data_IF_535343681574
#
_entry.id   IF_535343681574
#
_cell.length_a   1.000
_cell.length_b   1.000
_cell.length_c   1.000
_cell.angle_alpha   90.00
_cell.angle_beta   90.00
_cell.angle_gamma   90.00
#
_symmetry.space_group_name_H-M   'P 1'
#
loop_
_entity.id
_entity.type
_entity.pdbx_description
1 polymer ?
#
# COMPACT_ATOMS: atom_id res chain seq x y z
N UNK A 1 19.50 5.58 26.47
CA UNK A 1 18.40 5.69 25.29
C UNK A 1 17.29 4.82 26.10
N UNK A 2 16.23 5.26 26.23
CA UNK A 2 15.31 4.04 26.39
C UNK A 2 15.28 2.96 25.49
N UNK A 3 15.99 1.95 25.43
CA UNK A 3 15.18 0.69 24.57
C UNK A 3 14.65 0.32 24.31
N UNK A 4 12.95 0.60 25.38
CA UNK A 4 11.32 0.19 25.13
C UNK A 4 10.96 1.10 23.53
N UNK A 5 11.39 2.02 23.26
CA UNK A 5 11.08 3.24 22.03
C UNK A 5 11.14 2.53 20.54
N UNK A 6 12.72 1.82 20.52
CA UNK A 6 12.90 1.80 19.07
C UNK A 6 11.65 1.35 17.66
N UNK A 7 11.60 1.83 16.45
CA UNK A 7 10.99 1.56 15.70
C UNK A 7 11.21 0.01 14.89
N UNK A 8 10.87 -1.24 14.38
CA UNK A 8 11.04 -2.09 14.01
C UNK A 8 12.14 -2.48 12.89
N UNK A 9 12.01 -1.04 12.07
CA UNK A 9 12.53 -0.61 10.80
C UNK A 9 14.50 -0.13 11.08
N UNK A 10 14.23 0.64 12.58
CA UNK A 10 14.92 1.06 12.94
C UNK A 10 16.34 -0.13 13.72
N UNK A 11 15.33 -0.42 14.71
CA UNK A 11 16.11 -1.66 15.38
C UNK A 11 16.92 -2.76 14.19
N UNK A 12 15.70 -2.88 12.89
CA UNK A 12 16.87 -4.04 11.50
C UNK A 12 17.79 -3.57 11.30
N UNK A 13 17.63 -1.93 10.95
CA UNK A 13 18.90 -1.61 10.52
C UNK A 13 20.22 -1.67 11.33
N UNK A 14 20.01 -1.06 12.86
CA UNK A 14 21.08 -1.10 13.52
C UNK A 14 21.26 -2.75 13.97
N UNK A 15 20.74 -3.30 13.93
CA UNK A 15 21.15 -5.20 13.99
C UNK A 15 21.95 -5.67 12.29
N UNK A 16 21.33 -5.15 11.45
CA UNK A 16 22.48 -5.29 9.85
C UNK A 16 23.64 -4.70 10.39
N UNK A 17 23.91 -3.56 10.13
CA UNK A 17 24.83 -3.08 10.72
C UNK A 17 25.94 -3.51 11.71
N UNK A 18 25.55 -3.56 12.87
CA UNK A 18 26.21 -4.31 13.82
C UNK A 18 26.36 -5.96 14.22
N UNK A 19 25.90 -6.52 13.23
CA UNK A 19 25.75 -8.23 13.12
C UNK A 19 25.62 -8.40 12.01
N UNK A 20 24.72 -8.25 11.09
CA UNK A 20 24.99 -8.91 9.48
C UNK A 20 26.30 -8.65 8.98
N UNK A 21 26.36 -7.50 9.09
CA UNK A 21 26.97 -6.54 7.83
C UNK A 21 28.65 -7.13 8.36
N UNK A 22 29.17 -7.36 9.46
CA UNK A 22 30.53 -7.90 9.57
C UNK A 22 30.60 -9.42 9.19
N UNK A 23 29.93 -10.16 9.54
CA UNK A 23 29.66 -11.25 9.43
C UNK A 23 29.90 -11.75 8.10
N UNK A 24 28.80 -10.95 7.42
CA UNK A 24 28.87 -11.06 5.68
C UNK A 24 30.18 -10.51 5.24
N UNK A 25 30.93 -9.60 5.37
CA UNK A 25 32.10 -8.92 5.02
C UNK A 25 33.18 -9.96 5.17
N UNK A 26 33.18 -10.83 6.62
CA UNK A 26 34.07 -11.54 7.01
C UNK A 26 34.28 -12.92 6.35
N UNK A 27 33.16 -13.55 6.21
CA UNK A 27 32.74 -15.05 5.95
C UNK A 27 32.47 -15.12 4.38
N UNK A 28 31.51 -13.87 4.01
CA UNK A 28 31.10 -13.87 2.84
C UNK A 28 31.39 -12.96 1.89
N UNK A 29 32.62 -12.82 1.33
CA UNK A 29 32.62 -11.44 0.99
C UNK A 29 32.50 -11.48 -0.42
N UNK A 30 32.54 -12.46 -1.33
CA UNK A 30 31.47 -12.55 -2.76
C UNK A 30 30.16 -12.65 -2.82
N UNK A 31 29.09 -13.07 -1.54
CA UNK A 31 28.17 -12.56 -1.56
C UNK A 31 27.81 -11.05 -0.78
N UNK A 32 29.00 -10.15 -0.38
CA UNK A 32 28.61 -8.62 0.31
C UNK A 32 28.76 -7.78 -1.17
N UNK A 33 29.93 -8.12 -2.44
CA UNK A 33 29.61 -7.56 -3.49
C UNK A 33 28.33 -7.75 -4.59
N UNK A 34 27.41 -8.53 -3.81
CA UNK A 34 25.96 -8.88 -4.96
C UNK A 34 25.20 -8.75 -4.27
N UNK A 35 24.96 -8.54 -2.80
CA UNK A 35 23.57 -8.64 -2.13
C UNK A 35 23.02 -7.01 -2.14
N UNK A 36 21.81 -7.31 -2.12
CA UNK A 36 20.82 -6.61 -1.22
C UNK A 36 20.60 -6.36 -0.34
N UNK A 37 20.63 -5.35 0.80
CA UNK A 37 19.83 -5.94 2.17
C UNK A 37 18.95 -4.61 2.72
N UNK A 38 17.69 -4.99 3.56
CA UNK A 38 17.22 -3.92 4.24
C UNK A 38 15.89 -4.55 5.23
N UNK A 39 15.20 -3.96 4.60
CA UNK A 39 13.59 -4.34 5.18
C UNK A 39 12.63 -4.15 4.55
N UNK A 40 11.97 -5.17 3.99
CA UNK A 40 10.59 -4.49 2.98
C UNK A 40 9.84 -5.88 3.07
N UNK A 41 8.62 -5.43 2.50
CA UNK A 41 7.22 -6.69 2.72
C UNK A 41 6.71 -6.25 3.71
N UNK A 42 5.62 -8.09 3.97
CA UNK A 42 4.62 -7.81 4.73
C UNK A 42 5.38 -6.89 6.31
N UNK A 43 4.58 -6.76 7.01
CA UNK A 43 4.81 -6.09 8.25
C UNK A 43 4.25 -4.60 8.59
N UNK A 44 3.96 -4.76 9.55
CA UNK A 44 3.35 -3.40 10.04
C UNK A 44 4.75 -1.99 10.25
N UNK A 45 6.01 -2.68 10.49
CA UNK A 45 7.03 -1.60 10.82
C UNK A 45 7.77 -1.97 9.46
N UNK A 46 7.42 -2.61 8.17
CA UNK A 46 8.07 -2.15 7.02
C UNK A 46 7.24 -0.48 6.70
N UNK A 47 6.01 -0.39 7.30
CA UNK A 47 4.77 0.44 6.99
C UNK A 47 5.45 1.76 7.96
N UNK A 48 6.25 1.18 8.80
CA UNK A 48 6.25 2.00 10.05
C UNK A 48 4.96 2.23 11.09
N UNK A 49 4.13 1.42 10.73
CA UNK A 49 2.72 1.28 11.75
C UNK A 49 2.88 0.42 12.94
N UNK A 50 4.17 0.29 13.35
CA UNK A 50 4.51 -0.91 14.24
C UNK A 50 4.21 -0.24 15.72
N UNK A 51 4.03 -0.52 16.80
CA UNK A 51 3.56 -0.07 17.74
C UNK A 51 3.48 -1.17 19.20
N UNK A 52 3.71 -0.70 20.32
CA UNK A 52 3.74 -1.71 21.09
C UNK A 52 2.68 -3.14 21.24
N UNK A 53 1.49 -2.92 20.53
CA UNK A 53 0.69 -4.06 20.36
C UNK A 53 0.69 -4.64 19.42
N UNK A 54 1.44 -4.20 18.33
CA UNK A 54 2.22 -5.05 17.32
C UNK A 54 3.47 -6.01 17.62
N UNK A 55 4.00 -6.46 18.11
CA UNK A 55 5.33 -6.57 18.83
C UNK A 55 4.74 -8.21 18.88
N UNK A 56 3.79 -8.78 18.56
CA UNK A 56 3.53 -10.16 19.36
C UNK A 56 3.77 -10.90 17.81
N UNK A 57 3.76 -10.73 16.70
CA UNK A 57 3.95 -11.19 15.64
C UNK A 57 5.21 -10.75 14.54
N UNK A 58 5.95 -11.26 14.06
CA UNK A 58 7.03 -10.91 12.49
C UNK A 58 7.87 -9.53 13.43
N UNK A 59 7.95 -9.40 14.48
CA UNK A 59 8.98 -8.36 14.85
C UNK A 59 10.39 -9.00 16.17
N UNK A 60 11.24 -8.12 15.80
CA UNK A 60 12.37 -8.19 15.98
C UNK A 60 13.60 -8.31 15.04
N UNK A 61 15.28 -8.58 15.91
CA UNK A 61 16.34 -8.12 14.75
C UNK A 61 16.12 -9.23 13.83
N UNK A 62 16.24 -8.66 12.73
CA UNK A 62 16.02 -9.26 11.35
C UNK A 62 16.42 -8.34 10.23
N UNK A 63 16.87 -8.86 8.82
CA UNK A 63 16.60 -7.85 7.77
C UNK A 63 16.69 -9.09 6.84
N UNK A 64 16.27 -8.32 5.39
CA UNK A 64 15.97 -9.54 3.96
C UNK A 64 17.63 -9.25 3.48
N UNK A 65 18.26 -10.14 3.03
CA UNK A 65 19.09 -10.22 2.52
C UNK A 65 18.94 -10.62 0.88
N UNK A 66 18.52 -9.82 -0.09
CA UNK A 66 18.11 -10.71 -1.38
C UNK A 66 19.18 -10.51 -2.03
N UNK A 67 19.10 -11.98 -2.94
CA UNK A 67 20.23 -12.55 -4.20
C UNK A 67 19.49 -12.58 -5.15
N UNK A 68 20.42 -12.58 -6.68
CA UNK A 68 19.79 -12.82 -7.51
C UNK A 68 19.44 -14.54 -7.33
N UNK A 69 18.95 -15.14 -8.31
CA UNK A 69 18.59 -16.36 -8.55
C UNK A 69 20.09 -17.72 -8.22
N UNK A 70 20.98 -17.25 -9.47
CA UNK A 70 21.51 -17.70 -9.38
C UNK A 70 22.85 -17.71 -8.02
N UNK A 71 23.12 -16.13 -7.55
CA UNK A 71 23.69 -16.20 -6.13
C UNK A 71 22.93 -16.93 -4.94
N UNK A 72 21.86 -17.28 -5.22
CA UNK A 72 20.39 -17.54 -4.03
C UNK A 72 21.09 -18.74 -3.92
N UNK A 73 20.91 -19.47 -5.34
CA UNK A 73 21.27 -21.64 -5.21
C UNK A 73 22.65 -21.74 -5.19
N UNK A 74 23.74 -20.40 -5.43
CA UNK A 74 24.61 -20.61 -4.85
C UNK A 74 25.52 -20.54 -3.71
N UNK A 75 24.78 -19.78 -2.96
CA UNK A 75 25.37 -18.81 -1.20
C UNK A 75 24.28 -18.98 -0.53
N UNK A 76 22.85 -19.04 -0.49
CA UNK A 76 21.24 -19.15 0.36
C UNK A 76 21.42 -19.56 1.00
N UNK A 77 22.47 -21.22 1.27
CA UNK A 77 22.02 -21.82 2.46
C UNK A 77 22.60 -21.63 3.22
N UNK A 78 23.90 -21.69 2.84
CA UNK A 78 25.09 -21.51 3.65
C UNK A 78 25.74 -20.32 4.49
N UNK A 79 24.75 -19.19 4.09
CA UNK A 79 24.58 -18.00 4.21
C UNK A 79 23.31 -17.79 5.43
N UNK A 80 22.28 -18.56 5.16
CA UNK A 80 21.45 -18.56 5.86
C UNK A 80 21.59 -19.21 7.14
N UNK A 81 22.29 -20.25 7.12
CA UNK A 81 22.67 -21.06 8.15
C UNK A 81 23.63 -20.08 9.50
N UNK A 82 24.71 -19.60 8.66
CA UNK A 82 25.65 -18.56 9.44
C UNK A 82 24.61 -17.75 9.94
N UNK A 83 24.02 -16.58 8.91
CA UNK A 83 22.61 -15.91 10.29
C UNK A 83 22.43 -16.33 10.98
N UNK A 84 21.65 -18.01 11.28
CA UNK A 84 20.89 -17.97 12.20
C UNK A 84 21.86 -18.59 13.42
N UNK A 85 22.94 -18.66 13.53
CA UNK A 85 23.83 -19.22 14.08
C UNK A 85 24.00 -17.32 14.99
N UNK A 86 23.37 -16.57 14.42
CA UNK A 86 24.02 -15.13 15.25
C UNK A 86 23.05 -14.58 16.58
N UNK A 87 23.29 -13.72 17.24
CA UNK A 87 22.41 -13.16 18.22
C UNK A 87 20.93 -13.21 18.26
N UNK A 88 20.28 -13.97 18.74
CA UNK A 88 18.88 -13.93 18.70
C UNK A 88 18.27 -13.27 19.76
N UNK A 89 19.02 -11.74 20.70
CA UNK A 89 18.73 -10.88 21.29
C UNK A 89 19.72 -9.87 21.02
N UNK A 90 18.62 -8.50 20.84
CA UNK A 90 19.66 -7.32 20.57
C UNK A 90 18.84 -6.25 20.91
N UNK A 91 19.67 -5.46 21.68
CA UNK A 91 19.03 -3.99 22.37
C UNK A 91 18.08 -4.44 23.76
N UNK A 92 17.61 -5.68 24.05
CA UNK A 92 16.59 -6.36 24.27
C UNK A 92 15.58 -6.72 23.53
N UNK A 93 15.68 -6.76 23.10
CA UNK A 93 14.88 -7.62 21.76
C UNK A 93 15.30 -8.64 21.30
N UNK A 94 14.43 -9.86 21.36
CA UNK A 94 14.42 -11.39 21.20
C UNK A 94 14.40 -11.87 19.64
N UNK A 95 14.87 -12.22 19.18
CA UNK A 95 14.27 -12.90 18.30
C UNK A 95 13.25 -13.19 17.46
N UNK A 96 12.80 -12.89 16.29
CA UNK A 96 11.55 -13.00 15.48
C UNK A 96 10.63 -14.07 15.68
N UNK A 97 9.61 -13.88 16.14
CA UNK A 97 7.81 -14.83 16.72
C UNK A 97 7.47 -14.81 15.20
N UNK A 98 8.40 -16.22 14.31
CA UNK A 98 8.20 -16.40 13.11
C UNK A 98 6.17 -16.68 12.84
N UNK A 99 5.29 -16.29 12.93
CA UNK A 99 4.13 -17.30 12.07
C UNK A 99 3.97 -18.51 11.65
N UNK A 100 2.94 -19.52 12.00
CA UNK A 100 2.83 -20.44 10.77
C UNK A 100 3.02 -20.28 9.24
N UNK A 101 2.96 -19.01 8.74
CA UNK A 101 2.80 -18.72 7.22
C UNK A 101 3.86 -17.33 7.30
N UNK A 102 4.22 -17.16 8.63
CA UNK A 102 5.51 -15.88 8.20
C UNK A 102 6.58 -16.32 7.80
N UNK A 103 6.99 -17.59 7.42
CA UNK A 103 8.57 -18.13 7.05
C UNK A 103 8.97 -17.50 5.56
N UNK A 104 10.21 -17.23 5.63
CA UNK A 104 10.59 -16.82 4.47
C UNK A 104 10.10 -15.40 3.98
N UNK A 105 9.80 -14.48 4.76
CA UNK A 105 9.67 -13.36 4.88
C UNK A 105 11.37 -12.18 5.57
N UNK A 106 11.99 -12.82 5.67
CA UNK A 106 12.94 -12.16 6.19
C UNK A 106 14.22 -13.17 5.92
N UNK A 107 15.80 -12.91 5.95
CA UNK A 107 16.52 -13.56 5.87
C UNK A 107 17.34 -13.68 4.56
N UNK A 108 17.77 -14.82 4.48
CA UNK A 108 18.23 -14.97 2.68
C UNK A 108 17.50 -15.22 1.94
N UNK A 109 16.77 -14.37 1.03
CA UNK A 109 15.89 -14.51 0.20
C UNK A 109 15.83 -14.29 -1.01
N UNK A 110 15.88 -15.60 -2.08
CA UNK A 110 15.44 -15.21 -3.58
C UNK A 110 14.97 -13.69 -3.90
N UNK A 111 15.54 -12.79 -4.51
CA UNK A 111 15.18 -11.73 -5.39
C UNK A 111 13.63 -11.90 -6.29
N UNK A 112 13.98 -12.67 -7.24
CA UNK A 112 12.95 -13.19 -8.35
C UNK A 112 11.58 -13.95 -7.88
N UNK A 113 11.76 -14.51 -6.95
CA UNK A 113 10.75 -15.32 -6.22
C UNK A 113 9.94 -14.07 -5.39
N UNK A 114 10.61 -13.40 -4.34
CA UNK A 114 10.60 -12.10 -3.17
C UNK A 114 9.56 -11.09 -4.65
N UNK A 115 10.19 -10.68 -5.72
CA UNK A 115 9.02 -10.24 -6.79
C UNK A 115 8.10 -10.93 -6.97
N UNK A 116 8.11 -11.65 -7.59
CA UNK A 116 7.06 -12.52 -8.13
C UNK A 116 5.94 -13.39 -7.08
N UNK A 117 6.70 -12.72 -6.27
CA UNK A 117 4.68 -12.87 -4.97
C UNK A 117 3.94 -11.65 -4.76
N UNK A 118 4.42 -10.64 -5.13
CA UNK A 118 3.66 -9.35 -5.25
C UNK A 118 3.31 -8.79 -6.62
N UNK A 119 4.16 -9.44 -7.35
CA UNK A 119 3.99 -8.84 -8.95
C UNK A 119 3.43 -9.96 -9.95
N UNK A 120 3.31 -11.20 -9.90
CA UNK A 120 3.37 -12.29 -10.83
C UNK A 120 4.37 -12.16 -11.47
N UNK A 121 5.26 -11.51 -11.53
CA UNK A 121 6.63 -11.24 -12.49
C UNK A 121 7.89 -10.76 -11.36
N UNK A 122 8.90 -11.53 -12.27
CA UNK A 122 10.52 -10.94 -11.70
C UNK A 122 10.51 -9.67 -11.91
N UNK A 123 9.95 -8.50 -12.65
CA UNK A 123 10.25 -7.47 -12.95
C UNK A 123 9.18 -6.64 -12.86
N UNK A 124 9.15 -5.08 -13.27
CA UNK A 124 8.21 -3.57 -12.72
C UNK A 124 7.27 -3.95 -14.16
N UNK A 125 5.75 -3.58 -13.90
CA UNK A 125 4.93 -4.29 -14.95
C UNK A 125 5.58 -3.44 -16.17
N UNK A 126 5.68 -3.95 -17.68
CA UNK A 126 5.77 -3.42 -18.55
C UNK A 126 4.59 -2.25 -19.90
N UNK A 127 3.78 -3.30 -19.52
CA UNK A 127 2.50 -2.70 -20.20
C UNK A 127 1.17 -2.14 -19.38
N UNK A 128 0.46 -1.54 -19.63
CA UNK A 128 -1.01 -1.05 -18.88
C UNK A 128 -1.46 -2.62 -18.36
N UNK A 129 -1.78 -3.47 -19.02
CA UNK A 129 -2.86 -4.50 -18.91
C UNK A 129 -1.88 -5.50 -17.64
N UNK A 130 -0.57 -5.32 -17.14
CA UNK A 130 0.14 -5.95 -16.17
C UNK A 130 -0.12 -5.11 -15.11
N UNK A 131 -0.33 -3.79 -15.33
CA UNK A 131 -0.07 -2.65 -14.38
C UNK A 131 -1.71 -2.56 -13.60
N UNK A 132 -2.75 -3.38 -14.53
CA UNK A 132 -3.98 -3.52 -13.87
C UNK A 132 -4.17 -4.75 -13.10
N UNK A 133 -3.36 -6.32 -13.50
CA UNK A 133 -3.99 -7.16 -13.00
C UNK A 133 -3.19 -7.03 -11.31
N UNK A 134 -2.38 -6.48 -11.12
CA UNK A 134 -1.41 -6.34 -9.56
C UNK A 134 -2.46 -5.43 -8.76
N UNK A 135 -2.80 -6.07 -7.74
CA UNK A 135 -3.42 -5.46 -6.52
C UNK A 135 -2.60 -4.30 -5.81
N UNK A 136 -3.23 -3.23 -4.98
CA UNK A 136 -2.40 -2.14 -5.17
C UNK A 136 -1.96 -2.44 -3.88
N UNK A 137 -2.67 -3.10 -3.18
CA UNK A 137 -1.64 -3.49 -1.26
C UNK A 137 -0.33 -4.67 -1.72
N UNK A 138 -0.47 -5.08 -2.68
CA UNK A 138 0.94 -5.78 -3.00
C UNK A 138 1.96 -4.67 -3.43
N UNK A 139 1.68 -3.91 -4.48
CA UNK A 139 1.91 -2.80 -4.79
C UNK A 139 2.61 -1.85 -3.93
N UNK A 140 2.17 -1.49 -2.78
CA UNK A 140 2.25 -0.77 -1.97
C UNK A 140 3.25 -1.57 -0.83
N UNK A 141 3.29 -2.93 -0.89
CA UNK A 141 3.80 -3.77 -0.19
C UNK A 141 5.34 -4.08 -0.55
N UNK A 142 5.78 -4.52 -1.92
CA UNK A 142 6.53 -4.37 -2.41
C UNK A 142 7.72 -2.70 -2.64
N UNK A 143 7.09 -2.08 -2.74
CA UNK A 143 7.73 -0.54 -2.68
C UNK A 143 8.05 0.07 -0.60
N UNK A 144 7.58 -0.55 0.37
CA UNK A 144 7.30 -0.36 1.46
C UNK A 144 9.18 -0.25 1.79
N UNK A 145 9.04 0.10 3.27
CA UNK A 145 10.31 -0.20 3.75
C UNK A 145 11.51 0.35 3.64
N UNK A 146 12.97 0.07 3.61
CA UNK A 146 13.91 0.49 3.15
C UNK A 146 14.92 -0.35 2.57
N UNK A 147 15.40 0.22 1.86
CA UNK A 147 16.68 -0.64 1.22
C UNK A 147 17.86 -0.26 2.02
N UNK A 148 18.94 -0.78 2.54
CA UNK A 148 20.29 -0.33 3.31
C UNK A 148 20.99 0.19 2.68
N UNK A 149 21.61 -1.20 1.65
CA UNK A 149 22.05 -1.25 0.68
C UNK A 149 21.92 -2.02 -0.58
N UNK A 150 22.90 -1.78 -1.76
CA UNK A 150 22.32 -2.49 -2.73
C UNK A 150 23.13 -2.30 -3.98
N UNK A 151 24.29 -3.50 -3.48
CA UNK A 151 25.30 -3.68 -4.54
C UNK A 151 25.52 -3.63 -5.90
N UNK A 152 24.38 -4.54 -6.24
CA UNK A 152 24.23 -4.69 -8.04
C UNK A 152 23.24 -3.38 -8.12
N UNK A 153 22.20 -2.88 -7.74
CA UNK A 153 21.20 -2.24 -7.70
C UNK A 153 20.22 -2.45 -8.80
N UNK A 154 20.45 -4.00 -8.97
CA UNK A 154 19.16 -4.75 -8.85
C UNK A 154 18.06 -4.74 -8.38
N UNK A 155 17.47 -4.97 -7.16
CA UNK A 155 16.64 -4.49 -6.37
C UNK A 155 16.07 -2.98 -6.68
N UNK A 156 16.92 -2.05 -5.87
CA UNK A 156 16.43 -0.87 -6.27
C UNK A 156 16.06 -0.20 -7.29
N UNK A 157 16.70 -0.97 -9.15
CA UNK A 157 16.00 -0.85 -10.17
C UNK A 157 14.41 -0.74 -10.07
N UNK A 158 14.23 -1.90 -10.01
CA UNK A 158 12.74 -2.31 -9.98
C UNK A 158 11.92 -1.48 -9.14
N UNK A 159 11.92 -1.68 -7.55
CA UNK A 159 11.27 -0.58 -6.57
C UNK A 159 11.37 0.57 -7.15
N UNK A 160 12.11 1.29 -7.74
CA UNK A 160 12.22 2.70 -8.49
C UNK A 160 10.95 2.55 -9.92
N UNK A 161 11.07 1.64 -10.10
CA UNK A 161 10.05 1.84 -11.54
C UNK A 161 8.46 1.15 -11.10
N UNK A 162 8.27 0.57 -9.76
CA UNK A 162 7.12 0.79 -9.26
C UNK A 162 6.67 2.18 -8.67
N UNK A 163 8.02 3.17 -8.02
CA UNK A 163 7.77 4.01 -7.42
C UNK A 163 7.43 5.02 -8.34
N UNK A 164 7.40 4.91 -9.78
CA UNK A 164 7.51 5.89 -10.89
C UNK A 164 5.77 5.94 -10.76
N UNK A 165 5.12 4.89 -10.13
CA UNK A 165 3.63 5.37 -9.79
C UNK A 165 2.58 4.38 -10.95
N UNK A 166 1.22 3.96 -11.28
CA UNK A 166 0.43 3.97 -12.24
C UNK A 166 0.84 4.72 -13.31
N UNK A 167 0.84 4.02 -14.69
CA UNK A 167 0.86 4.83 -16.02
C UNK A 167 -0.28 5.80 -15.77
N UNK A 168 -0.52 6.66 -16.55
CA UNK A 168 -1.82 7.75 -16.17
C UNK A 168 -2.99 7.16 -16.86
N UNK A 169 -3.09 6.41 -17.84
CA UNK A 169 -4.24 5.63 -18.05
C UNK A 169 -4.87 4.78 -17.18
N UNK A 170 -4.44 3.82 -16.79
CA UNK A 170 -4.55 2.91 -15.43
C UNK A 170 -4.70 4.05 -13.86
N UNK A 171 -3.99 4.94 -13.83
CA UNK A 171 -4.46 5.71 -12.63
C UNK A 171 -6.22 6.32 -12.93
N UNK A 172 -6.47 6.71 -14.23
CA UNK A 172 -7.42 7.58 -14.59
C UNK A 172 -8.68 6.61 -14.58
N UNK A 173 -8.56 5.79 -15.19
CA UNK A 173 -9.26 4.27 -15.12
C UNK A 173 -9.96 3.94 -13.76
N UNK A 174 -9.31 3.65 -13.01
CA UNK A 174 -9.50 3.51 -11.70
C UNK A 174 -9.96 4.91 -11.17
N UNK A 175 -9.91 6.08 -11.23
CA UNK A 175 -10.41 7.23 -10.53
C UNK A 175 -11.85 7.46 -11.17
N UNK A 176 -12.31 7.04 -12.55
CA UNK A 176 -13.50 6.71 -13.55
C UNK A 176 -14.57 6.05 -12.64
N UNK A 177 -14.01 4.91 -12.52
CA UNK A 177 -14.58 4.06 -11.19
C UNK A 177 -14.98 4.84 -10.17
N UNK A 178 -13.97 5.05 -9.69
CA UNK A 178 -14.39 5.66 -8.13
C UNK A 178 -15.59 6.52 -7.90
N UNK A 179 -15.44 7.79 -9.15
CA UNK A 179 -16.45 8.41 -8.96
C UNK A 179 -17.81 7.91 -9.60
N UNK A 180 -17.84 7.02 -9.92
CA UNK A 180 -19.44 6.08 -10.43
C UNK A 180 -19.49 5.52 -8.97
N UNK A 181 -18.49 4.98 -8.31
CA UNK A 181 -19.28 4.07 -7.28
C UNK A 181 -19.61 4.63 -6.05
N UNK A 182 -18.82 6.08 -6.29
CA UNK A 182 -18.72 6.94 -4.45
C UNK A 182 -20.22 7.44 -4.90
N UNK A 183 -21.05 7.78 -6.04
CA UNK A 183 -21.56 8.57 -6.68
C UNK A 183 -22.91 7.36 -6.49
N UNK A 184 -22.40 6.27 -6.67
CA UNK A 184 -24.10 5.38 -6.62
C UNK A 184 -24.10 4.56 -4.86
N UNK A 185 -22.95 4.36 -4.03
CA UNK A 185 -23.08 3.96 -2.81
C UNK A 185 -23.27 5.20 -1.75
N UNK A 186 -23.12 6.44 -1.94
CA UNK A 186 -23.01 7.18 -1.22
C UNK A 186 -24.01 8.16 -1.57
N UNK A 187 -24.23 9.09 -2.73
CA UNK A 187 -25.00 10.05 -3.25
C UNK A 187 -26.24 9.21 -3.68
N UNK A 188 -26.30 8.28 -3.71
CA UNK A 188 -27.58 7.24 -4.45
C UNK A 188 -27.93 6.63 -3.56
N UNK A 189 -27.71 5.47 -3.13
CA UNK A 189 -28.41 3.57 -2.61
C UNK A 189 -28.40 4.40 -0.88
N UNK A 190 -26.96 5.16 -0.46
CA UNK A 190 -27.52 4.92 1.02
C UNK A 190 -28.95 5.87 1.37
N UNK A 191 -28.89 6.56 1.45
CA UNK A 191 -30.68 7.28 1.18
C UNK A 191 -31.74 6.84 0.96
N UNK A 192 -31.51 6.15 -0.12
CA UNK A 192 -32.79 5.26 -0.50
C UNK A 192 -32.84 3.61 0.01
N UNK A 193 -31.75 3.04 1.05
CA UNK A 193 -32.11 2.19 1.53
C UNK A 193 -32.28 2.87 3.13
N UNK A 194 -31.51 4.41 3.34
CA UNK A 194 -32.49 4.28 4.64
C UNK A 194 -34.08 4.64 5.23
N UNK A 195 -34.29 5.37 3.72
CA UNK A 195 -36.30 5.52 3.42
C UNK A 195 -36.74 4.68 3.39
N UNK A 196 -36.08 2.96 3.28
CA UNK A 196 -36.92 1.94 2.86
C UNK A 196 -36.90 1.20 4.37
N UNK A 197 -35.96 1.67 5.06
CA UNK A 197 -35.72 1.07 6.51
C UNK A 197 -34.60 -0.25 6.18
N UNK A 198 -34.06 -0.08 5.07
CA UNK A 198 -33.24 -1.11 4.75
C UNK A 198 -31.23 -1.11 5.37
N UNK A 199 -32.00 -1.42 6.72
CA UNK A 199 -30.21 -1.27 7.29
C UNK A 199 -29.38 -1.42 7.15
N UNK A 200 -29.45 -2.72 6.57
CA UNK A 200 -28.36 -3.93 6.09
C UNK A 200 -27.33 -3.32 4.82
N UNK A 201 -28.59 -2.72 3.76
CA UNK A 201 -27.69 -2.41 2.92
C UNK A 201 -27.67 -1.24 2.56
N UNK A 202 -27.87 -0.47 3.47
CA UNK A 202 -27.46 1.13 4.04
C UNK A 202 -26.12 0.89 4.80
N UNK A 203 -25.46 0.05 5.78
CA UNK A 203 -24.27 -0.52 5.97
C UNK A 203 -23.70 -0.49 4.84
N UNK A 204 -24.01 -1.09 4.22
CA UNK A 204 -23.23 -1.98 2.86
C UNK A 204 -22.55 -0.62 1.76
N UNK A 205 -23.80 -0.06 1.80
CA UNK A 205 -23.66 0.89 0.79
C UNK A 205 -22.68 1.87 1.15
N UNK A 206 -22.86 2.13 3.02
CA UNK A 206 -21.97 3.81 3.25
C UNK A 206 -20.37 2.58 3.73
N UNK A 207 -20.05 1.55 3.83
CA UNK A 207 -19.22 1.09 3.65
C UNK A 207 -18.74 1.22 2.46
N UNK A 208 -18.96 0.60 1.36
CA UNK A 208 -18.61 0.90 0.12
C UNK A 208 -18.36 2.57 -0.19
N UNK A 209 -19.09 3.06 -0.05
CA UNK A 209 -18.35 4.72 -0.21
C UNK A 209 -17.30 5.05 0.82
N UNK A 210 -17.20 4.51 1.98
CA UNK A 210 -15.79 4.60 2.83
C UNK A 210 -14.56 3.90 2.06
N UNK A 211 -14.68 2.76 1.39
CA UNK A 211 -13.62 2.18 0.87
C UNK A 211 -13.17 3.45 -0.51
N UNK A 212 -14.21 3.50 -1.46
CA UNK A 212 -13.74 4.25 -2.24
C UNK A 212 -13.45 5.67 -2.67
N UNK A 213 -14.17 6.27 -1.03
CA UNK A 213 -13.87 7.76 -0.57
C UNK A 213 -12.02 7.85 -0.80
N UNK A 214 -11.94 6.88 0.22
CA UNK A 214 -10.51 6.50 0.44
C UNK A 214 -9.46 6.02 -0.72
N UNK A 215 -9.91 5.15 -1.47
CA UNK A 215 -9.27 4.96 -2.91
C UNK A 215 -8.81 6.37 -3.68
N UNK A 216 -9.79 6.71 -3.93
CA UNK A 216 -9.55 7.69 -4.81
C UNK A 216 -8.51 8.92 -4.06
N UNK A 217 -8.69 9.61 -3.01
CA UNK A 217 -7.99 10.30 -2.64
C UNK A 217 -6.50 9.36 -2.31
N UNK A 218 -6.08 8.47 -2.18
CA UNK A 218 -4.95 7.67 -2.37
C UNK A 218 -4.71 7.62 -4.16
N UNK A 219 -5.66 7.50 -4.85
CA UNK A 219 -5.26 7.84 -6.59
C UNK A 219 -4.85 9.28 -6.78
N UNK A 220 -5.61 10.54 -5.76
CA UNK A 220 -5.24 11.84 -6.18
C UNK A 220 -3.66 12.17 -5.56
N UNK A 221 -3.12 11.67 -4.32
CA UNK A 221 -2.08 11.84 -4.01
C UNK A 221 -0.95 10.79 -4.81
N UNK A 222 -0.96 9.87 -5.90
CA UNK A 222 -0.22 8.80 -6.83
C UNK A 222 0.35 7.86 -5.34
N UNK A 223 -0.26 7.54 -5.24
CA UNK A 223 -0.03 6.59 -3.79
C UNK A 223 -0.88 5.29 -3.78
N UNK A 224 0.09 4.13 -3.63
CA UNK A 224 -1.13 2.80 -3.84
C UNK A 224 -1.96 3.05 -2.58
N UNK A 225 -3.10 2.05 -2.60
CA UNK A 225 -3.72 1.89 -1.80
C UNK A 225 -3.06 0.69 0.09
N UNK A 226 -3.34 0.75 0.72
CA UNK A 226 -2.62 -0.07 1.39
C UNK A 226 -3.53 -1.49 2.13
N UNK A 227 -3.48 -2.58 2.42
CA UNK A 227 -4.46 -3.30 3.51
C UNK A 227 -5.24 -2.62 4.53
N UNK A 228 -6.68 -2.91 4.33
CA UNK A 228 -7.59 -2.42 4.81
C UNK A 228 -7.23 -1.77 6.34
N UNK A 229 -6.59 -2.75 7.51
CA UNK A 229 -6.59 -2.41 8.89
C UNK A 229 -5.31 -1.03 8.64
N UNK A 230 -4.98 -0.95 7.68
CA UNK A 230 -3.66 0.80 7.80
C UNK A 230 -3.62 1.75 6.61
N UNK A 231 -5.07 1.88 5.91
CA UNK A 231 -5.28 2.67 5.22
C UNK A 231 -5.95 3.67 5.85
N UNK A 232 -6.76 3.82 6.66
CA UNK A 232 -6.76 4.57 7.77
C UNK A 232 -5.87 5.88 8.30
N UNK A 233 -4.50 4.78 8.95
CA UNK A 233 -3.75 5.60 9.62
C UNK A 233 -2.64 6.65 8.49
N UNK A 234 -2.85 5.67 7.28
CA UNK A 234 -1.91 6.36 5.90
C UNK A 234 -2.61 6.95 5.49
N UNK A 235 -4.26 7.48 5.45
CA UNK A 235 -4.97 8.13 4.72
C UNK A 235 -4.87 9.85 5.55
N UNK A 236 -4.53 9.65 6.93
CA UNK A 236 -4.53 10.97 7.55
C UNK A 236 -3.51 11.63 6.81
N UNK A 237 -2.63 10.81 7.02
CA UNK A 237 -1.02 11.69 6.34
C UNK A 237 -1.04 12.62 4.73
N UNK A 238 -1.58 11.53 4.08
CA UNK A 238 -1.71 12.28 2.88
C UNK A 238 -1.93 13.70 2.59
N UNK A 239 -1.14 14.36 1.58
CA UNK A 239 -1.07 15.77 1.67
C UNK A 239 -2.35 16.33 0.92
N UNK A 240 -2.78 15.64 -0.24
CA UNK A 240 -4.36 16.05 -0.57
C UNK A 240 -5.59 15.27 -0.30
N UNK A 241 -6.52 16.30 0.77
CA UNK A 241 -7.50 16.25 1.56
C UNK A 241 -7.34 15.04 2.70
N UNK A 242 -6.20 14.38 2.48
CA UNK A 242 -5.90 13.01 3.77
C UNK A 242 -7.01 13.22 4.79
N UNK A 243 -6.45 14.27 5.74
CA UNK A 243 -6.42 14.62 7.08
C UNK A 243 -7.68 14.88 7.41
N UNK A 244 -8.67 15.65 6.29
CA UNK A 244 -9.63 16.27 6.08
C UNK A 244 -10.84 15.38 6.30
N UNK A 245 -10.59 13.87 5.11
CA UNK A 245 -11.30 12.86 4.70
C UNK A 245 -11.34 12.35 5.85
N UNK A 246 -10.25 12.10 6.82
CA UNK A 246 -9.87 11.00 7.79
C UNK A 246 -11.51 11.11 8.67
N UNK A 247 -11.44 13.02 8.95
CA UNK A 247 -12.27 13.07 10.24
C UNK A 247 -13.59 13.09 9.80
N UNK A 248 -13.98 13.34 8.45
CA UNK A 248 -15.30 13.17 7.95
C UNK A 248 -15.91 11.56 8.10
N UNK A 249 -14.83 10.65 7.59
CA UNK A 249 -14.65 9.12 7.99
C UNK A 249 -15.54 9.14 9.45
N UNK A 250 -14.52 9.53 10.01
CA UNK A 250 -14.12 9.09 11.71
C UNK A 250 -15.77 9.69 12.06
N UNK A 251 -16.02 10.86 11.65
CA UNK A 251 -17.28 11.26 12.47
C UNK A 251 -18.39 10.17 11.85
N UNK A 252 -18.58 9.93 10.63
CA UNK A 252 -19.91 9.36 9.80
C UNK A 252 -19.72 8.01 10.30
N UNK A 253 -18.63 7.27 10.66
CA UNK A 253 -18.62 6.15 11.50
C UNK A 253 -19.05 6.11 13.02
N UNK A 254 -18.74 7.18 13.61
CA UNK A 254 -19.47 7.10 14.93
C UNK A 254 -20.92 7.63 15.03
N UNK A 255 -21.49 8.15 14.27
CA UNK A 255 -22.88 8.90 14.31
C UNK A 255 -23.91 7.14 14.32
N UNK A 256 -24.74 7.75 15.02
CA UNK A 256 -25.79 6.70 15.31
C UNK A 256 -26.41 6.37 14.16
N UNK A 257 -26.81 4.61 13.86
CA UNK A 257 -27.65 4.80 12.51
C UNK A 257 -28.72 5.62 12.08
N UNK A 258 -29.62 5.75 13.12
CA UNK A 258 -30.67 7.20 12.64
C UNK A 258 -29.94 8.68 12.04
N UNK A 259 -28.73 8.92 12.58
CA UNK A 259 -28.52 10.25 11.95
C UNK A 259 -28.37 10.41 10.46
N UNK A 260 -29.11 10.02 9.84
CA UNK A 260 -29.54 10.18 8.23
C UNK A 260 -29.05 11.16 7.85
N UNK A 261 -29.57 11.92 8.24
CA UNK A 261 -29.06 13.70 7.32
C UNK A 261 -27.86 13.97 7.78
N UNK A 262 -27.22 14.28 8.79
CA UNK A 262 -25.80 14.58 8.80
C UNK A 262 -24.69 13.55 8.30
N UNK A 263 -25.52 12.13 8.72
CA UNK A 263 -24.30 10.94 7.45
C UNK A 263 -24.23 11.35 6.27
N UNK A 264 -25.58 11.63 5.19
CA UNK A 264 -25.68 11.92 4.10
C UNK A 264 -25.20 13.24 3.37
N UNK A 265 -24.79 14.36 4.58
CA UNK A 265 -24.42 15.60 4.54
C UNK A 265 -22.54 15.36 4.28
N UNK A 266 -21.93 14.44 5.25
CA UNK A 266 -20.87 14.04 4.90
C UNK A 266 -20.44 13.11 3.93
N UNK A 267 -21.57 12.68 3.25
CA UNK A 267 -21.16 11.93 1.99
C UNK A 267 -21.16 12.96 1.17
N UNK A 268 -21.96 14.11 1.21
CA UNK A 268 -21.73 14.89 -0.07
C UNK A 268 -20.54 15.80 0.00
N UNK A 269 -20.30 16.14 1.27
CA UNK A 269 -18.99 17.18 1.68
C UNK A 269 -17.35 16.50 1.12
N UNK A 270 -17.67 14.83 1.33
CA UNK A 270 -16.86 13.96 1.22
C UNK A 270 -16.59 14.08 -0.57
N UNK A 271 -17.64 14.00 -1.02
CA UNK A 271 -17.95 13.95 -2.85
C UNK A 271 -17.46 15.51 -3.26
N UNK A 272 -17.64 15.73 -2.87
CA UNK A 272 -17.70 17.81 -3.27
C UNK A 272 -15.80 18.30 -2.92
N UNK A 273 -15.44 17.78 -2.09
CA UNK A 273 -14.50 17.56 -1.93
C UNK A 273 -13.50 17.11 -2.82
N UNK A 274 -13.99 16.26 -3.65
CA UNK A 274 -13.10 14.98 -4.77
C UNK A 274 -13.30 15.91 -6.04
N UNK A 275 -14.27 16.01 -5.74
CA UNK A 275 -14.92 16.93 -7.30
C UNK A 275 -13.81 18.55 -7.22
N UNK A 276 -14.17 19.26 -6.58
CA UNK A 276 -12.66 20.10 -6.66
C UNK A 276 -11.52 19.64 -6.86
N UNK A 277 -11.14 18.58 -5.60
CA UNK A 277 -9.52 18.27 -6.39
C UNK A 277 -9.69 17.73 -7.83
N UNK A 278 -10.51 17.18 -8.41
CA UNK A 278 -10.45 16.83 -9.57
C UNK A 278 -10.08 17.67 -10.59
N UNK A 279 -11.23 18.60 -10.47
CA UNK A 279 -10.64 20.10 -10.84
C UNK A 279 -9.40 20.76 -11.12
N UNK A 280 -9.19 20.80 -9.96
CA UNK A 280 -7.54 21.52 -9.67
C UNK A 280 -6.61 20.46 -10.05
N UNK A 281 -6.32 19.50 -10.02
CA UNK A 281 -5.45 18.61 -10.69
C UNK A 281 -5.69 18.44 -12.14
N UNK A 282 -7.14 19.37 -12.80
CA UNK A 282 -7.10 19.03 -14.14
C UNK A 282 -7.42 17.83 -14.53
N UNK A 283 -8.14 16.83 -13.60
CA UNK A 283 -8.55 15.61 -14.40
C UNK A 283 -9.57 15.49 -14.57
N UNK A 284 -10.70 16.66 -14.60
CA UNK A 284 -11.69 17.09 -15.17
C UNK A 284 -12.05 18.35 -15.26
N UNK A 285 -12.74 18.54 -16.52
CA UNK A 285 -13.00 20.33 -17.07
C UNK A 285 -13.29 21.32 -15.83
N UNK A 286 -13.14 22.51 -15.76
CA UNK A 286 -13.50 22.87 -14.06
C UNK A 286 -15.02 23.48 -14.69
N UNK A 287 -15.19 23.83 -15.88
CA UNK A 287 -16.51 24.50 -16.26
C UNK A 287 -18.00 23.69 -15.46
N UNK A 288 -17.13 22.23 -15.60
CA UNK A 288 -18.73 21.21 -14.82
C UNK A 288 -19.33 22.03 -13.75
N UNK A 289 -20.70 21.82 -13.51
CA UNK A 289 -21.13 22.34 -12.24
C UNK A 289 -21.94 21.52 -11.47
N UNK A 290 -21.87 20.11 -12.16
CA UNK A 290 -22.43 19.34 -10.93
C UNK A 290 -22.08 18.75 -10.03
N UNK A 291 -22.69 18.42 -9.08
CA UNK A 291 -22.66 18.14 -7.87
C UNK A 291 -22.19 16.42 -7.30
N UNK A 292 -22.70 15.85 -8.91
CA UNK A 292 -23.05 14.19 -8.36
C UNK A 292 -21.81 13.89 -9.66
N UNK A 293 -21.14 12.74 -8.35
CA UNK A 293 -19.63 12.49 -8.71
C UNK A 293 -19.80 11.01 -10.40
N UNK A 294 -21.02 10.46 -10.46
CA UNK A 294 -21.18 9.99 -11.74
C UNK A 294 -20.88 10.91 -12.96
N UNK A 295 -21.32 12.23 -12.91
CA UNK A 295 -21.64 12.87 -14.07
C UNK A 295 -19.76 13.06 -14.50
N UNK A 296 -19.05 12.85 -13.54
CA UNK A 296 -17.39 13.11 -13.66
C UNK A 296 -16.76 11.86 -14.51
N UNK A 297 -17.13 10.96 -14.05
CA UNK A 297 -16.52 9.50 -14.33
C UNK A 297 -16.72 9.28 -15.64
N UNK A 298 -17.70 9.58 -16.68
CA UNK A 298 -17.27 9.53 -18.02
C UNK A 298 -15.99 10.53 -18.88
N UNK A 299 -16.30 11.49 -18.05
CA UNK A 299 -15.14 12.57 -18.45
C UNK A 299 -13.85 12.41 -17.99
N UNK A 300 -13.45 11.83 -17.07
CA UNK A 300 -12.48 10.98 -16.86
C UNK A 300 -12.09 9.59 -17.50
N UNK A 301 -13.06 9.29 -17.91
CA UNK A 301 -12.75 7.93 -18.73
C UNK A 301 -12.78 8.24 -20.28
N UNK A 302 -13.10 9.26 -20.50
CA UNK A 302 -12.70 9.95 -21.89
C UNK A 302 -11.80 10.41 -22.16
N UNK A 303 -10.95 10.43 -21.26
CA UNK A 303 -8.97 11.14 -21.23
C UNK A 303 -8.12 10.07 -21.37
N UNK A 304 -8.68 8.36 -21.28
CA UNK A 304 -7.92 7.43 -21.36
C UNK A 304 -7.19 7.29 -22.57
N UNK A 305 -5.80 7.30 -23.16
CA UNK A 305 -5.83 7.15 -24.41
C UNK A 305 -5.42 6.02 -25.18
N UNK A 306 -5.19 4.51 -24.62
CA UNK A 306 -5.95 3.57 -24.63
C UNK A 306 -7.14 3.06 -25.31
N UNK A 307 -7.48 2.75 -26.09
CA UNK A 307 -8.92 2.64 -27.06
C UNK A 307 -9.86 1.46 -25.82
N UNK A 308 -9.08 0.68 -25.34
CA UNK A 308 -9.84 -0.69 -25.16
C UNK A 308 -10.20 -0.73 -23.29
N UNK A 309 -9.18 0.46 -22.51
CA UNK A 309 -9.38 0.91 -21.77
C UNK A 309 -10.53 1.99 -21.55
N UNK A 310 -10.34 2.62 -22.54
CA UNK A 310 -11.25 3.71 -22.68
C UNK A 310 -12.84 3.58 -22.75
N UNK A 311 -12.66 2.38 -23.70
CA UNK A 311 -14.31 1.70 -23.89
C UNK A 311 -14.62 0.76 -22.72
N UNK A 312 -13.40 0.25 -21.85
CA UNK A 312 -14.09 -0.96 -20.70
C UNK A 312 -15.50 -0.20 -19.95
N UNK A 313 -15.89 -0.74 -19.69
CA UNK A 313 -17.04 -0.87 -18.37
C UNK A 313 -16.13 -0.02 -17.01
N UNK A 314 -16.31 1.11 -16.64
CA UNK A 314 -15.38 1.77 -15.39
C UNK A 314 -16.27 1.25 -14.38
N UNK A 315 -17.41 0.46 -14.42
CA UNK A 315 -17.90 -0.22 -13.15
C UNK A 315 -17.23 -1.64 -13.19
N UNK A 316 -16.42 -2.11 -13.47
CA UNK A 316 -15.89 -3.32 -13.93
C UNK A 316 -14.59 -3.19 -13.32
N UNK A 317 -13.70 -2.50 -12.49
CA UNK A 317 -12.61 -2.71 -12.13
C UNK A 317 -12.81 -2.43 -10.62
#
# INVERSE_FOLDING_TARGET
MDSNKIKGLELSKKYFEEIYLPVIKSEFPEVFEKMAAGLAGEGSECFGFDDEISQDHDFGPSCCIWLTSEDYEKYGLNLQKSLNELPKEFLGFRALNVSEFGDGRRGVLNMDDWFFKFLGDVKAPENLYDWRLIPEELLATAVNGEVFLDNLGKFTKIRSDLEKYFPEDIRLNKIATRCMKMAQSGQYNYLRCMRRNEIVAARLAETEFINEAIHIIFLLNKKYKLFYKWIPKALKNLKILGEKTYFLIEELVKLPVGAVNRKFQIIEEISANVILELKYQNIVPRQLTSDFLQDYGPFVQNKIEDEKLRNWNPAMD
#
